data_IF_023505782936
#
_entry.id   IF_023505782936
#
_cell.length_a   1.000
_cell.length_b   1.000
_cell.length_c   1.000
_cell.angle_alpha   90.00
_cell.angle_beta   90.00
_cell.angle_gamma   90.00
#
_symmetry.space_group_name_H-M   'P 1'
#
loop_
_entity.id
_entity.type
_entity.pdbx_description
1 polymer ?
#
# COMPACT_ATOMS: atom_id res chain seq x y z
N UNK A 1 1.39 60.52 68.20
CA UNK A 1 0.91 59.45 68.77
C UNK A 1 0.05 58.61 67.48
N UNK A 2 0.73 57.58 67.76
CA UNK A 2 0.48 56.42 66.29
C UNK A 2 -0.63 55.28 65.83
N UNK A 3 -1.95 55.68 65.34
CA UNK A 3 -2.60 55.09 64.70
C UNK A 3 -1.95 53.54 64.11
N UNK A 4 -2.03 52.85 64.91
CA UNK A 4 -1.47 51.42 64.51
C UNK A 4 -2.42 50.59 63.23
N UNK A 5 -1.78 50.90 62.05
CA UNK A 5 -2.71 50.01 60.59
C UNK A 5 -2.33 48.10 61.56
N UNK A 6 -4.02 48.21 61.70
CA UNK A 6 -4.03 46.82 61.73
C UNK A 6 -4.10 46.17 60.78
N UNK A 7 -3.33 45.83 60.09
CA UNK A 7 -3.42 45.00 59.01
C UNK A 7 -3.48 43.29 59.06
N UNK A 8 -5.03 43.26 58.99
CA UNK A 8 -5.72 41.85 58.39
C UNK A 8 -4.75 41.12 57.70
N UNK A 9 -4.35 39.73 57.96
CA UNK A 9 -4.14 38.49 57.85
C UNK A 9 -5.02 38.19 56.11
N UNK A 10 -3.80 38.01 55.08
CA UNK A 10 -4.98 37.56 54.30
C UNK A 10 -5.40 36.27 54.12
N UNK A 11 -6.43 36.01 54.09
CA UNK A 11 -6.63 34.58 54.45
C UNK A 11 -6.17 33.90 52.51
N UNK A 12 -5.53 33.22 52.78
CA UNK A 12 -5.07 32.37 51.48
C UNK A 12 -6.56 31.74 50.66
N UNK A 13 -6.88 32.68 49.70
CA UNK A 13 -7.75 31.72 48.74
C UNK A 13 -7.40 30.27 48.45
N UNK A 14 -7.98 29.09 48.56
CA UNK A 14 -7.94 27.93 48.09
C UNK A 14 -7.74 28.07 46.57
N UNK A 15 -6.70 27.39 46.34
CA UNK A 15 -5.95 27.28 44.75
C UNK A 15 -7.33 27.02 43.76
N UNK A 16 -7.75 28.02 42.88
CA UNK A 16 -8.65 27.76 41.72
C UNK A 16 -8.10 26.96 41.28
N UNK A 17 -8.71 25.54 41.42
CA UNK A 17 -8.55 24.19 40.39
C UNK A 17 -9.12 24.86 39.68
N UNK A 18 -8.49 25.28 38.15
CA UNK A 18 -8.80 24.64 36.72
C UNK A 18 -8.82 23.89 35.84
N UNK A 19 -9.55 23.27 36.70
CA UNK A 19 -9.68 21.38 35.88
C UNK A 19 -9.75 21.51 34.88
N UNK A 20 -8.17 21.04 34.44
CA UNK A 20 -7.58 21.01 32.61
C UNK A 20 -8.23 19.93 32.14
N UNK A 21 -9.55 20.07 31.87
CA UNK A 21 -10.29 19.32 30.58
C UNK A 21 -9.76 18.72 29.88
N UNK A 22 -8.84 17.62 30.09
CA UNK A 22 -8.25 16.83 28.68
C UNK A 22 -9.17 16.55 27.88
N UNK A 23 -8.78 17.42 26.86
CA UNK A 23 -9.45 17.44 24.98
C UNK A 23 -8.67 15.97 24.90
N UNK A 24 -9.83 15.30 25.14
CA UNK A 24 -10.24 13.83 24.45
C UNK A 24 -9.42 13.43 23.20
N UNK A 25 -8.36 12.44 23.28
CA UNK A 25 -7.52 12.10 21.83
C UNK A 25 -8.28 12.16 21.18
N UNK A 26 -9.45 11.01 21.82
CA UNK A 26 -10.62 10.17 20.40
C UNK A 26 -11.43 11.11 19.81
N UNK A 27 -11.82 12.16 19.96
CA UNK A 27 -12.56 13.07 19.61
C UNK A 27 -12.19 13.76 18.42
N UNK A 28 -10.58 14.02 18.43
CA UNK A 28 -9.64 14.75 17.20
C UNK A 28 -9.04 13.39 16.17
N UNK A 29 -9.02 12.51 16.60
CA UNK A 29 -8.98 10.96 15.57
C UNK A 29 -10.15 10.69 14.70
N UNK A 30 -11.96 10.81 15.77
CA UNK A 30 -12.95 10.77 14.63
C UNK A 30 -13.73 12.24 13.90
N UNK A 31 -12.72 13.71 14.25
CA UNK A 31 -13.34 14.78 13.55
C UNK A 31 -12.47 14.65 12.23
N UNK A 32 -11.66 14.03 11.78
CA UNK A 32 -10.67 13.58 10.79
C UNK A 32 -11.01 12.38 10.07
N UNK A 33 -12.22 11.99 10.36
CA UNK A 33 -12.49 10.52 9.76
C UNK A 33 -13.38 10.84 8.49
N UNK A 34 -13.76 11.59 8.01
CA UNK A 34 -14.19 11.57 6.63
C UNK A 34 -13.49 11.92 5.42
N UNK A 35 -12.01 11.86 5.52
CA UNK A 35 -11.01 12.11 4.71
C UNK A 35 -10.22 10.36 4.83
N UNK A 36 -10.11 9.47 6.33
CA UNK A 36 -9.41 8.30 6.40
C UNK A 36 -10.67 7.71 5.82
N UNK A 37 -11.87 7.73 5.50
CA UNK A 37 -12.97 6.72 5.69
C UNK A 37 -13.11 6.40 4.10
N UNK A 38 -12.71 7.52 3.32
CA UNK A 38 -12.09 7.41 1.55
C UNK A 38 -12.01 6.30 1.21
N UNK A 39 -10.61 6.40 1.68
CA UNK A 39 -9.28 5.49 2.04
C UNK A 39 -9.53 4.33 2.44
N UNK A 40 -9.80 3.92 3.30
CA UNK A 40 -10.49 2.93 4.09
C UNK A 40 -10.51 1.51 3.71
N UNK A 41 -12.51 1.85 2.67
CA UNK A 41 -12.57 0.94 1.74
C UNK A 41 -11.59 0.34 0.92
N UNK A 42 -10.98 1.25 -0.13
CA UNK A 42 -10.23 0.68 -1.08
C UNK A 42 -8.66 0.18 -0.57
N UNK A 43 -8.29 0.19 0.77
CA UNK A 43 -6.80 -0.42 2.00
C UNK A 43 -7.42 -1.85 2.10
N UNK A 44 -8.95 -1.88 2.70
CA UNK A 44 -9.38 -2.54 2.74
C UNK A 44 -9.72 -3.84 1.90
N UNK A 45 -10.32 -3.76 0.19
CA UNK A 45 -10.29 -4.22 -0.26
C UNK A 45 -8.89 -4.85 -1.24
N UNK A 46 -7.73 -4.22 -0.93
CA UNK A 46 -6.24 -4.40 -1.23
C UNK A 46 -5.74 -5.35 -0.29
N UNK A 47 -5.84 -5.05 1.09
CA UNK A 47 -5.62 -5.92 2.25
C UNK A 47 -6.59 -7.57 1.77
N UNK A 48 -7.78 -7.65 1.72
CA UNK A 48 -8.59 -8.90 1.42
C UNK A 48 -8.16 -9.31 0.25
N UNK A 49 -8.37 -9.05 -1.13
CA UNK A 49 -7.84 -9.32 -2.70
C UNK A 49 -6.64 -9.30 -3.03
N UNK A 50 -5.85 -8.94 -2.02
CA UNK A 50 -4.18 -8.75 -2.75
C UNK A 50 -3.64 -9.22 -1.63
N UNK A 51 -3.63 -9.20 -0.39
CA UNK A 51 -2.71 -9.57 0.91
C UNK A 51 -3.10 -10.79 1.60
N UNK A 52 -4.25 -11.27 1.60
CA UNK A 52 -4.86 -12.79 2.09
C UNK A 52 -3.73 -13.99 0.87
N UNK A 53 -4.18 -13.76 -0.47
CA UNK A 53 -4.25 -14.34 -1.36
C UNK A 53 -2.04 -14.74 -1.36
N UNK A 54 -1.57 -13.47 -1.05
CA UNK A 54 -0.40 -13.78 -0.85
C UNK A 54 0.36 -14.66 0.73
N UNK A 55 -0.71 -15.43 1.18
CA UNK A 55 -0.32 -16.40 2.07
C UNK A 55 0.11 -17.71 1.10
N UNK A 56 -0.71 -17.85 0.03
CA UNK A 56 -0.85 -18.66 -1.23
C UNK A 56 1.12 -19.28 -1.39
N UNK A 57 1.81 -17.94 -1.52
CA UNK A 57 3.01 -18.33 -1.84
C UNK A 57 4.13 -19.28 -1.06
N UNK A 58 3.39 -19.13 0.46
CA UNK A 58 4.21 -20.44 1.61
C UNK A 58 3.97 -21.66 0.91
N UNK A 59 2.79 -22.12 0.38
CA UNK A 59 2.57 -23.39 -0.23
C UNK A 59 4.14 -23.59 -1.28
N UNK A 60 4.77 -22.54 -1.87
CA UNK A 60 5.65 -23.09 -2.42
C UNK A 60 6.94 -23.66 -1.53
N UNK A 61 6.89 -23.56 -0.26
CA UNK A 61 7.85 -24.05 0.42
C UNK A 61 7.71 -25.29 1.32
N UNK A 62 6.04 -25.36 1.23
CA UNK A 62 6.04 -26.74 1.66
C UNK A 62 5.10 -28.20 1.00
N UNK A 63 5.20 -29.16 1.44
CA UNK A 63 4.98 -30.39 0.83
C UNK A 63 3.45 -30.25 0.42
N UNK A 64 3.07 -29.67 -0.43
CA UNK A 64 1.37 -29.32 0.03
C UNK A 64 0.53 -30.29 -1.18
N UNK A 65 -0.04 -31.24 -0.96
CA UNK A 65 -0.78 -32.50 -1.85
C UNK A 65 -2.30 -31.59 -1.99
N UNK A 66 -2.84 -31.62 -3.59
CA UNK A 66 -3.79 -31.07 -3.41
C UNK A 66 -4.99 -31.91 -3.82
N UNK A 67 -4.61 -33.37 -3.39
CA UNK A 67 -5.84 -34.53 -3.68
C UNK A 67 -5.77 -34.77 -2.09
N UNK A 68 -5.30 -34.51 -1.32
CA UNK A 68 -5.54 -34.73 -0.23
C UNK A 68 -6.31 -34.06 0.59
N UNK A 69 -6.16 -32.92 0.43
CA UNK A 69 -7.23 -32.07 1.06
C UNK A 69 -6.64 -31.50 2.68
N UNK A 70 -5.44 -31.82 2.67
CA UNK A 70 -4.90 -31.68 3.74
C UNK A 70 -4.51 -30.29 4.06
N UNK A 71 -5.23 -29.61 5.24
CA UNK A 71 -4.58 -28.42 5.61
C UNK A 71 -3.90 -28.05 5.47
N UNK A 72 -3.65 -26.41 4.59
CA UNK A 72 -2.11 -25.41 4.47
C UNK A 72 -1.61 -25.54 5.43
N UNK A 73 -1.99 -25.48 6.92
CA UNK A 73 -1.07 -26.18 8.22
C UNK A 73 -0.73 -27.08 8.60
N UNK A 74 -1.08 -28.37 7.84
CA UNK A 74 -0.74 -29.25 8.68
C UNK A 74 0.79 -30.12 7.70
N UNK A 75 0.92 -29.18 6.67
CA UNK A 75 1.75 -29.84 5.70
C UNK A 75 3.28 -29.30 6.07
N UNK A 76 4.09 -30.68 6.45
CA UNK A 76 5.91 -30.33 6.72
C UNK A 76 6.05 -29.13 5.81
N UNK A 77 7.16 -28.10 6.45
CA UNK A 77 7.96 -27.09 5.83
C UNK A 77 9.63 -27.71 4.85
N UNK A 78 9.28 -28.29 3.85
CA UNK A 78 10.77 -28.56 2.86
C UNK A 78 11.37 -27.51 2.10
N UNK A 79 11.46 -26.30 2.20
CA UNK A 79 12.15 -25.05 1.76
C UNK A 79 12.05 -25.02 0.40
N UNK A 80 13.38 -25.48 -0.33
CA UNK A 80 13.38 -25.14 -1.40
C UNK A 80 13.45 -26.31 -2.41
N UNK A 81 12.99 -27.31 -1.86
CA UNK A 81 12.92 -28.60 -2.95
C UNK A 81 11.89 -28.77 -3.99
N UNK A 82 11.04 -28.02 -4.24
CA UNK A 82 10.28 -27.46 -5.12
C UNK A 82 11.29 -27.03 -6.27
N UNK A 83 11.73 -25.65 -5.91
CA UNK A 83 12.52 -24.99 -6.79
C UNK A 83 13.55 -25.74 -7.50
N UNK A 84 14.57 -26.38 -6.86
CA UNK A 84 15.43 -27.18 -7.22
C UNK A 84 15.32 -28.10 -7.94
N UNK A 85 13.35 -29.40 -7.66
CA UNK A 85 13.06 -30.09 -8.81
C UNK A 85 12.46 -28.91 -10.14
N UNK A 86 12.09 -27.96 -10.23
CA UNK A 86 11.88 -27.18 -11.20
C UNK A 86 13.03 -26.39 -12.09
N UNK A 87 14.16 -26.29 -11.47
CA UNK A 87 15.28 -26.05 -12.27
C UNK A 87 15.96 -26.81 -13.01
N UNK A 88 15.71 -28.09 -12.63
CA UNK A 88 16.69 -29.63 -12.63
C UNK A 88 15.72 -30.40 -14.00
N UNK A 89 14.22 -29.41 -14.15
CA UNK A 89 13.64 -29.90 -15.36
C UNK A 89 14.61 -29.93 -16.68
N UNK A 90 13.77 -30.58 -17.67
CA UNK A 90 15.21 -30.74 -18.60
C UNK A 90 14.17 -29.78 -20.03
N UNK A 91 12.90 -29.09 -19.44
CA UNK A 91 12.06 -28.25 -20.05
C UNK A 91 12.60 -26.58 -19.68
N UNK A 92 13.01 -26.64 -18.30
CA UNK A 92 13.10 -25.11 -18.14
C UNK A 92 13.69 -24.27 -18.89
N UNK A 93 14.88 -24.37 -19.61
CA UNK A 93 16.13 -23.98 -20.84
C UNK A 93 15.01 -23.60 -21.36
N UNK A 94 14.07 -24.41 -21.86
CA UNK A 94 13.38 -24.46 -23.47
C UNK A 94 12.47 -23.27 -23.21
N UNK A 95 12.03 -22.93 -21.89
CA UNK A 95 11.09 -22.18 -21.48
C UNK A 95 11.76 -21.31 -21.51
N UNK A 96 12.64 -21.07 -20.41
CA UNK A 96 13.27 -19.48 -19.85
C UNK A 96 13.97 -18.88 -21.29
N UNK A 97 14.16 -19.53 -22.43
CA UNK A 97 15.03 -18.87 -23.72
C UNK A 97 13.59 -18.46 -24.72
N UNK A 98 12.53 -19.11 -24.17
CA UNK A 98 11.42 -18.63 -25.14
C UNK A 98 10.52 -17.96 -24.87
N UNK A 99 10.05 -17.42 -23.44
CA UNK A 99 9.50 -16.64 -23.07
C UNK A 99 10.70 -15.52 -22.59
N UNK A 100 11.42 -15.08 -22.68
CA UNK A 100 12.67 -13.95 -22.35
C UNK A 100 12.02 -13.02 -23.09
N UNK A 101 12.72 -13.57 -24.61
CA UNK A 101 13.19 -13.15 -25.63
C UNK A 101 11.60 -12.48 -26.35
N UNK A 102 10.80 -13.27 -26.24
CA UNK A 102 9.30 -12.76 -26.47
C UNK A 102 8.79 -11.69 -25.50
N UNK A 103 8.84 -11.75 -24.56
CA UNK A 103 8.76 -10.54 -23.15
C UNK A 103 9.85 -8.98 -23.84
N UNK A 104 11.03 -9.75 -24.18
CA UNK A 104 11.58 -8.17 -24.31
C UNK A 104 11.16 -7.73 -26.07
N UNK A 105 10.68 -8.88 -26.67
CA UNK A 105 10.05 -7.89 -27.72
C UNK A 105 8.93 -7.51 -28.06
N UNK A 106 8.12 -8.06 -27.14
CA UNK A 106 6.92 -7.14 -26.88
C UNK A 106 6.88 -5.70 -26.34
N UNK A 107 8.12 -5.43 -25.13
CA UNK A 107 8.65 -4.33 -24.45
C UNK A 107 9.22 -3.48 -25.62
N UNK A 108 10.00 -3.84 -26.57
CA UNK A 108 10.44 -2.98 -27.37
C UNK A 108 9.52 -2.36 -28.23
N UNK A 109 8.95 -3.18 -29.16
CA UNK A 109 7.90 -2.77 -29.96
C UNK A 109 6.50 -2.37 -29.25
N UNK A 110 6.37 -2.34 -27.92
CA UNK A 110 5.15 -1.52 -26.79
C UNK A 110 6.44 0.15 -27.02
N UNK A 111 6.83 0.14 -26.65
CA UNK A 111 7.62 1.66 -27.16
C UNK A 111 8.01 2.00 -27.78
N UNK A 112 8.24 0.81 -29.09
CA UNK A 112 8.55 2.13 -30.34
C UNK A 112 7.45 2.54 -30.67
N UNK A 113 5.86 1.90 -30.35
CA UNK A 113 4.41 1.98 -30.88
C UNK A 113 3.81 3.01 -30.30
N UNK A 114 4.12 3.23 -28.84
CA UNK A 114 4.17 4.69 -28.51
C UNK A 114 4.59 5.59 -28.65
N UNK A 115 6.29 5.43 -28.86
CA UNK A 115 6.82 6.69 -29.14
C UNK A 115 6.21 7.00 -30.45
N UNK A 116 6.00 6.33 -31.51
CA UNK A 116 5.56 6.57 -32.55
C UNK A 116 3.72 7.44 -32.90
N UNK A 117 2.61 6.77 -31.93
CA UNK A 117 1.69 7.43 -31.54
C UNK A 117 1.79 8.92 -31.17
N UNK A 118 2.76 8.65 -30.03
CA UNK A 118 3.01 10.21 -29.35
C UNK A 118 3.52 11.22 -30.35
N UNK A 119 4.50 10.81 -31.65
CA UNK A 119 4.62 11.49 -32.82
C UNK A 119 3.99 11.95 -33.26
N UNK A 120 2.74 10.99 -33.98
CA UNK A 120 1.86 11.46 -34.66
C UNK A 120 0.90 12.30 -34.18
N UNK A 121 0.83 11.84 -32.96
CA UNK A 121 -0.45 12.58 -31.56
C UNK A 121 0.17 14.42 -32.32
N UNK A 122 1.29 14.77 -31.55
CA UNK A 122 1.90 16.25 -31.54
C UNK A 122 2.06 16.86 -33.08
N UNK A 123 1.98 16.25 -33.97
CA UNK A 123 1.99 16.67 -35.12
C UNK A 123 0.62 16.87 -35.77
N UNK A 124 -0.02 15.77 -35.25
CA UNK A 124 -1.64 16.81 -35.35
C UNK A 124 -1.91 17.60 -34.96
N UNK A 125 -1.81 17.53 -33.42
CA UNK A 125 -2.20 18.60 -32.32
C UNK A 125 -1.62 19.90 -32.97
N UNK A 126 -0.35 19.90 -33.26
CA UNK A 126 0.70 21.12 -34.01
C UNK A 126 -0.38 21.47 -35.26
N UNK A 127 -0.62 20.74 -36.05
CA UNK A 127 -1.65 20.85 -37.28
C UNK A 127 -2.95 21.50 -37.22
N UNK A 128 -3.32 21.03 -36.02
CA UNK A 128 -5.25 21.48 -35.85
C UNK A 128 -5.31 22.86 -34.82
N UNK A 129 -3.75 23.37 -34.33
CA UNK A 129 -3.65 24.85 -33.87
C UNK A 129 -3.58 25.45 -34.81
N UNK A 130 -2.69 25.60 -36.05
CA UNK A 130 -2.87 26.29 -37.05
C UNK A 130 -3.86 26.32 -38.12
N UNK A 131 -4.73 25.52 -38.18
CA UNK A 131 -5.63 25.26 -38.70
C UNK A 131 -6.90 26.41 -38.11
N UNK A 132 -6.90 26.45 -36.69
CA UNK A 132 -7.62 27.28 -35.95
C UNK A 132 -7.38 28.60 -35.39
N UNK A 133 -6.18 28.99 -35.38
CA UNK A 133 -5.99 30.13 -35.18
C UNK A 133 -6.23 30.95 -36.43
N UNK A 134 -6.44 30.63 -37.66
CA UNK A 134 -6.66 31.73 -38.77
C UNK A 134 -8.25 31.65 -38.82
#
# INVERSE_FOLDING_TARGET
MSQATTKQPYAAMPPEQKLIRKKSFFNRLFKQLDVKLMVWPGVLLVFVFSYIPMYGILTAFMDYNIFTGAKIFENPWVGFKHFEAFFNTPDFGTIFITYLPHFMSWVIVGGLVMDYMDYITARWQAKLKLLNDE
#
